data_IF_478223287098
#
_entry.id   IF_478223287098
#
_cell.length_a   1.000
_cell.length_b   1.000
_cell.length_c   1.000
_cell.angle_alpha   90.00
_cell.angle_beta   90.00
_cell.angle_gamma   90.00
#
_symmetry.space_group_name_H-M   'P 1'
#
loop_
_entity.id
_entity.type
_entity.pdbx_description
1 polymer ?
#
# COMPACT_ATOMS: atom_id res chain seq x y z
N UNK A 1 20.36 -1.78 -17.55
CA UNK A 1 19.57 -1.42 -18.42
C UNK A 1 20.20 -2.94 -19.61
N UNK A 2 19.71 -3.95 -19.80
CA UNK A 2 20.45 -5.14 -20.40
C UNK A 2 19.51 -5.16 -21.91
N UNK A 3 18.26 -4.19 -21.87
CA UNK A 3 17.85 -4.43 -23.48
C UNK A 3 18.43 -4.01 -24.64
N UNK A 4 19.25 -2.99 -24.59
CA UNK A 4 20.44 -2.72 -25.75
C UNK A 4 21.46 -3.53 -26.17
N UNK A 5 21.74 -3.97 -24.75
CA UNK A 5 22.58 -5.14 -25.33
C UNK A 5 22.08 -6.45 -25.63
N UNK A 6 20.87 -6.77 -25.29
CA UNK A 6 19.89 -8.37 -26.10
C UNK A 6 19.48 -7.84 -27.13
N UNK A 7 19.47 -7.12 -27.49
CA UNK A 7 18.26 -6.63 -28.85
C UNK A 7 18.74 -5.53 -29.49
N UNK A 8 20.52 -4.88 -30.26
CA UNK A 8 20.75 -4.08 -30.40
C UNK A 8 19.79 -3.07 -31.78
N UNK A 9 18.49 -3.42 -32.39
CA UNK A 9 18.13 -3.59 -33.56
C UNK A 9 16.86 -2.94 -32.59
N UNK A 10 16.39 -2.41 -31.84
CA UNK A 10 15.29 -2.78 -31.04
C UNK A 10 14.99 -0.58 -30.94
N UNK A 11 13.74 -0.24 -31.55
CA UNK A 11 13.62 0.49 -30.85
C UNK A 11 13.07 0.97 -29.66
N UNK A 12 13.72 1.72 -28.87
CA UNK A 12 13.01 2.15 -27.57
C UNK A 12 12.85 3.31 -27.50
N UNK A 13 11.49 3.15 -27.70
CA UNK A 13 10.11 4.46 -27.33
C UNK A 13 10.64 5.53 -25.95
N UNK A 14 9.83 6.37 -26.08
CA UNK A 14 10.75 7.24 -24.99
C UNK A 14 9.76 7.35 -23.73
N UNK A 15 9.04 6.73 -23.95
CA UNK A 15 7.53 6.53 -23.03
C UNK A 15 7.91 4.90 -22.42
N UNK A 16 9.30 4.23 -22.90
CA UNK A 16 9.56 3.04 -21.95
C UNK A 16 9.76 3.25 -20.55
N UNK A 17 9.15 2.55 -20.07
CA UNK A 17 9.58 2.18 -18.14
C UNK A 17 9.71 0.74 -18.03
N UNK A 18 10.88 0.53 -17.15
CA UNK A 18 11.11 -0.62 -16.44
C UNK A 18 10.60 -1.17 -15.41
N UNK A 19 9.69 -1.83 -15.22
CA UNK A 19 9.44 -2.29 -13.95
C UNK A 19 10.13 -3.41 -13.07
N UNK A 20 10.65 -2.92 -11.60
CA UNK A 20 10.77 -3.96 -10.86
C UNK A 20 10.16 -4.43 -9.90
N UNK A 21 9.66 -5.73 -9.98
CA UNK A 21 8.79 -6.24 -8.98
C UNK A 21 9.25 -7.31 -8.03
N UNK A 22 9.65 -6.78 -6.59
CA UNK A 22 10.03 -7.32 -5.43
C UNK A 22 9.55 -8.02 -4.66
N UNK A 23 8.06 -7.85 -4.63
CA UNK A 23 7.25 -8.46 -4.04
C UNK A 23 7.30 -9.92 -3.62
N UNK A 24 7.01 -10.66 -5.07
CA UNK A 24 7.81 -12.28 -4.42
C UNK A 24 8.67 -12.69 -4.14
N UNK A 25 10.01 -11.73 -3.98
CA UNK A 25 11.45 -12.07 -3.56
C UNK A 25 10.67 -11.86 -1.61
N UNK A 26 10.56 -10.79 -1.54
CA UNK A 26 10.02 -10.66 0.16
C UNK A 26 8.89 -11.26 0.56
N UNK A 27 8.20 -11.82 0.25
CA UNK A 27 6.92 -12.64 0.27
C UNK A 27 6.59 -13.93 -0.27
N UNK A 28 8.26 -15.04 0.57
CA UNK A 28 8.03 -16.48 -0.19
C UNK A 28 7.01 -16.85 0.21
N UNK A 29 6.83 -18.51 -0.09
CA UNK A 29 6.06 -19.36 0.77
C UNK A 29 6.34 -19.39 2.14
N UNK A 30 8.00 -19.35 2.19
CA UNK A 30 8.51 -19.80 3.07
C UNK A 30 8.69 -18.68 4.61
N UNK A 31 7.90 -17.59 3.59
CA UNK A 31 8.19 -16.18 4.90
C UNK A 31 7.11 -15.68 4.14
N UNK A 32 5.61 -15.47 4.48
CA UNK A 32 4.45 -15.12 3.83
C UNK A 32 4.19 -13.88 5.08
N UNK A 33 3.31 -13.20 4.69
CA UNK A 33 2.71 -12.07 4.92
C UNK A 33 2.14 -12.18 5.94
N UNK A 34 2.69 -11.81 7.27
CA UNK A 34 1.66 -12.63 8.72
C UNK A 34 0.67 -11.98 9.00
N UNK A 35 -0.50 -12.07 9.33
CA UNK A 35 -1.88 -11.68 9.95
C UNK A 35 -2.22 -11.99 11.16
N UNK A 36 -1.93 -10.67 11.95
CA UNK A 36 -1.71 -10.31 13.64
C UNK A 36 -3.22 -11.24 14.04
N UNK A 37 -2.85 -12.31 15.44
CA UNK A 37 -3.86 -12.43 15.87
C UNK A 37 -4.66 -11.01 16.28
N UNK A 38 -4.39 -9.84 16.67
CA UNK A 38 -4.90 -8.75 17.19
C UNK A 38 -6.24 -8.23 15.71
N UNK A 39 -6.71 -7.89 15.91
CA UNK A 39 -7.85 -7.12 15.34
C UNK A 39 -7.79 -5.76 15.24
N UNK A 40 -7.20 -4.96 13.83
CA UNK A 40 -7.06 -3.88 13.45
C UNK A 40 -8.34 -3.07 13.67
N UNK A 41 -8.05 -2.11 14.55
CA UNK A 41 -9.87 -1.31 15.07
C UNK A 41 -9.36 0.11 13.82
N UNK A 42 -10.11 0.60 13.06
CA UNK A 42 -10.12 2.06 12.96
C UNK A 42 -11.67 2.75 13.04
N UNK A 43 -11.35 4.22 13.20
CA UNK A 43 -12.79 4.94 12.92
C UNK A 43 -12.99 5.50 11.49
N UNK A 44 -13.69 6.07 10.81
CA UNK A 44 -14.08 6.56 9.61
C UNK A 44 -14.79 7.93 10.27
N UNK A 45 -14.72 9.02 9.98
CA UNK A 45 -15.02 10.17 10.03
C UNK A 45 -15.39 10.58 9.39
N UNK A 46 -16.81 11.03 9.16
CA UNK A 46 -17.90 11.98 8.28
C UNK A 46 -16.92 13.09 7.24
N UNK A 47 -17.55 13.13 6.53
CA UNK A 47 -16.42 14.58 5.57
C UNK A 47 -16.65 15.74 6.17
N UNK A 48 -17.80 15.81 7.04
CA UNK A 48 -18.69 17.08 7.91
C UNK A 48 -18.24 17.17 9.21
N UNK A 49 -17.40 15.71 9.44
CA UNK A 49 -16.67 16.07 11.08
C UNK A 49 -15.47 16.72 10.78
N UNK A 50 -14.93 18.36 11.64
CA UNK A 50 -13.28 18.76 11.53
C UNK A 50 -12.30 17.60 12.14
N UNK A 51 -11.80 17.42 11.24
CA UNK A 51 -10.36 16.36 11.47
C UNK A 51 -9.87 16.37 13.13
N UNK A 52 -9.80 16.00 14.26
CA UNK A 52 -9.21 16.56 15.36
C UNK A 52 -7.64 16.39 15.13
N UNK A 53 -7.02 16.21 14.29
CA UNK A 53 -5.57 16.37 14.13
C UNK A 53 -5.60 17.36 12.73
N UNK A 54 -5.74 18.95 13.44
CA UNK A 54 -5.02 19.80 12.42
C UNK A 54 -3.66 19.60 11.61
N UNK A 55 -3.45 18.87 10.81
CA UNK A 55 -2.47 18.46 10.43
C UNK A 55 -1.91 19.31 9.20
N UNK A 56 -1.04 20.39 9.61
CA UNK A 56 -0.41 21.44 8.60
C UNK A 56 1.05 20.91 8.17
N UNK A 57 0.99 20.18 7.88
CA UNK A 57 2.15 19.43 7.09
C UNK A 57 1.50 19.65 5.34
N UNK A 58 2.56 19.99 4.87
CA UNK A 58 2.34 20.62 3.22
C UNK A 58 2.24 19.02 2.41
N UNK A 59 1.04 19.01 1.88
CA UNK A 59 0.84 17.73 1.04
C UNK A 59 1.88 17.45 -0.06
N UNK A 60 2.01 19.21 -0.57
CA UNK A 60 2.59 19.77 -1.89
C UNK A 60 3.52 20.37 -1.64
N UNK A 61 4.67 20.04 -1.28
CA UNK A 61 5.94 21.31 -0.11
C UNK A 61 6.25 21.41 -1.95
N UNK A 62 6.78 23.08 -1.62
CA UNK A 62 7.20 23.79 -3.36
C UNK A 62 8.75 22.52 -3.66
N UNK A 63 9.45 21.91 -2.63
CA UNK A 63 10.50 21.73 -3.72
C UNK A 63 10.20 19.83 -4.07
N UNK A 64 8.73 19.84 -3.85
CA UNK A 64 8.48 18.55 -4.10
C UNK A 64 8.46 17.58 -5.53
N UNK A 65 9.77 17.01 -6.07
CA UNK A 65 10.27 16.36 -7.00
C UNK A 65 9.22 14.74 -7.48
N UNK A 66 8.24 14.95 -8.44
CA UNK A 66 7.72 13.65 -8.87
C UNK A 66 8.54 12.75 -9.48
N UNK A 67 9.95 12.74 -9.70
CA UNK A 67 10.72 11.56 -10.03
C UNK A 67 10.60 10.57 -9.07
N UNK A 68 10.31 10.57 -7.73
CA UNK A 68 10.17 9.80 -6.77
C UNK A 68 8.89 9.79 -6.15
N UNK A 69 7.80 8.82 -6.15
CA UNK A 69 6.51 9.10 -5.26
C UNK A 69 6.53 7.50 -4.69
N UNK A 70 5.63 7.61 -3.58
CA UNK A 70 5.29 6.33 -2.88
C UNK A 70 4.00 6.37 -3.00
N UNK A 71 3.60 5.19 -2.92
CA UNK A 71 1.94 4.69 -2.73
C UNK A 71 2.02 3.78 -1.42
N UNK A 72 0.88 4.28 -0.45
CA UNK A 72 1.12 3.21 0.28
C UNK A 72 -0.47 2.60 0.47
N UNK A 73 -0.19 1.29 0.79
CA UNK A 73 -1.62 0.74 1.01
C UNK A 73 -1.73 0.29 2.28
N UNK A 74 -3.09 0.54 2.92
CA UNK A 74 -2.95 0.46 4.16
C UNK A 74 -4.22 -0.91 4.71
N UNK A 75 -3.71 -1.85 4.89
CA UNK A 75 -4.70 -3.39 5.51
C UNK A 75 -4.94 -3.43 6.53
N UNK A 76 -6.28 -3.80 6.73
CA UNK A 76 -6.73 -4.43 7.80
C UNK A 76 -7.83 -5.47 8.15
N UNK A 77 -7.43 -6.24 9.11
CA UNK A 77 -8.47 -7.51 9.39
C UNK A 77 -8.85 -7.65 10.72
N UNK A 78 -10.07 -8.58 10.85
CA UNK A 78 -10.39 -8.86 12.12
C UNK A 78 -9.67 -9.70 12.94
N UNK A 79 -8.46 -10.09 12.72
CA UNK A 79 -7.73 -10.78 13.55
C UNK A 79 -7.81 -11.81 13.05
N UNK A 80 -6.62 -13.03 12.67
CA UNK A 80 -6.15 -14.30 12.74
C UNK A 80 -7.45 -15.02 12.72
N UNK A 81 -8.09 -15.40 13.66
CA UNK A 81 -8.96 -16.01 13.99
C UNK A 81 -10.22 -15.64 13.27
N UNK A 82 -10.38 -14.78 13.69
CA UNK A 82 -11.72 -14.23 12.58
C UNK A 82 -11.67 -14.59 10.87
N UNK A 83 -10.16 -14.13 10.26
CA UNK A 83 -9.99 -14.58 8.72
C UNK A 83 -10.34 -15.96 8.93
N UNK A 84 -9.75 -16.47 9.59
CA UNK A 84 -9.76 -18.41 9.25
C UNK A 84 -11.03 -18.74 9.71
N UNK A 85 -11.60 -18.32 10.77
CA UNK A 85 -13.12 -18.65 10.97
C UNK A 85 -14.04 -18.39 9.79
N UNK A 86 -13.99 -17.55 9.11
CA UNK A 86 -14.64 -16.98 7.77
C UNK A 86 -14.39 -17.56 6.19
N UNK A 87 -12.73 -17.53 6.57
CA UNK A 87 -12.08 -18.15 5.35
C UNK A 87 -12.84 -19.81 4.93
N UNK A 88 -13.23 -20.41 6.13
CA UNK A 88 -13.40 -22.18 6.34
C UNK A 88 -14.81 -22.29 6.75
N UNK A 89 -15.55 -21.44 6.73
CA UNK A 89 -16.80 -21.47 7.28
C UNK A 89 -16.80 -22.24 8.63
N UNK A 90 -15.90 -21.69 9.66
CA UNK A 90 -15.84 -22.70 11.10
C UNK A 90 -17.05 -21.65 12.55
N UNK A 91 -17.23 -22.71 12.97
CA UNK A 91 -18.08 -22.19 14.63
C UNK A 91 -16.91 -21.64 15.20
N UNK A 92 -17.48 -21.05 16.42
CA UNK A 92 -16.43 -20.58 17.26
C UNK A 92 -15.43 -21.54 18.19
N UNK A 93 -16.17 -22.95 18.25
CA UNK A 93 -15.12 -24.57 18.58
C UNK A 93 -14.58 -25.01 17.37
N UNK A 94 -14.58 -24.50 16.41
CA UNK A 94 -14.09 -25.08 14.96
C UNK A 94 -14.30 -26.07 14.11
N UNK A 95 -15.49 -26.19 14.67
CA UNK A 95 -16.45 -27.27 13.91
C UNK A 95 -17.10 -26.61 12.77
N UNK A 96 -17.14 -27.05 11.62
CA UNK A 96 -17.90 -26.65 9.97
C UNK A 96 -19.35 -26.49 10.99
N UNK A 97 -19.49 -24.85 10.49
CA UNK A 97 -20.91 -24.40 10.20
C UNK A 97 -21.34 -24.83 8.87
N UNK A 98 -22.73 -25.80 8.65
CA UNK A 98 -23.60 -26.06 7.69
C UNK A 98 -23.72 -24.97 7.04
N UNK A 99 -24.48 -24.14 7.56
CA UNK A 99 -25.21 -22.71 7.15
C UNK A 99 -24.44 -21.79 6.58
N UNK A 100 -23.47 -21.84 6.68
CA UNK A 100 -21.79 -20.81 6.55
C UNK A 100 -21.07 -20.99 5.32
N UNK A 101 -21.56 -20.67 3.98
CA UNK A 101 -20.62 -20.94 3.02
C UNK A 101 -19.01 -20.07 3.68
N UNK A 102 -18.13 -21.14 3.22
CA UNK A 102 -16.79 -20.45 3.27
C UNK A 102 -16.77 -18.88 2.65
N UNK A 103 -15.84 -17.82 3.41
CA UNK A 103 -15.99 -16.62 2.33
C UNK A 103 -14.79 -16.33 2.10
N UNK A 104 -14.27 -16.09 1.01
CA UNK A 104 -13.73 -15.94 -0.13
C UNK A 104 -12.33 -14.79 1.04
N UNK A 105 -11.34 -14.93 0.85
CA UNK A 105 -10.50 -13.97 1.50
C UNK A 105 -10.20 -12.70 1.35
N UNK A 106 -10.61 -12.18 0.11
CA UNK A 106 -11.66 -10.73 -0.16
C UNK A 106 -12.16 -9.88 0.47
N UNK A 107 -13.29 -11.03 1.20
CA UNK A 107 -14.01 -10.28 1.95
C UNK A 107 -13.44 -10.29 3.74
N UNK A 108 -12.15 -10.70 3.93
CA UNK A 108 -11.70 -10.83 5.29
C UNK A 108 -10.91 -9.69 5.62
N UNK A 109 -10.03 -9.23 4.33
CA UNK A 109 -9.24 -8.08 4.61
C UNK A 109 -10.08 -7.00 3.99
N UNK A 110 -9.55 -5.71 4.08
CA UNK A 110 -10.09 -4.45 4.02
C UNK A 110 -9.06 -3.66 3.69
N UNK A 111 -8.74 -3.08 2.48
CA UNK A 111 -7.84 -1.76 2.10
C UNK A 111 -8.33 -0.81 1.93
N UNK A 112 -7.49 0.73 2.67
CA UNK A 112 -7.50 1.74 2.69
C UNK A 112 -7.57 2.50 0.87
N UNK A 113 -8.45 2.91 0.69
CA UNK A 113 -8.04 3.70 -0.50
C UNK A 113 -8.42 4.91 -0.71
N UNK A 114 -7.94 6.28 -1.36
CA UNK A 114 -8.18 7.25 -1.28
C UNK A 114 -9.20 7.35 -2.93
N UNK A 115 -10.26 8.20 -2.86
CA UNK A 115 -11.30 8.61 -3.84
C UNK A 115 -10.73 10.01 -4.46
N UNK A 116 -10.17 10.38 -5.95
CA UNK A 116 -10.48 11.53 -6.58
C UNK A 116 -11.57 11.57 -7.70
N UNK A 117 -12.33 12.30 -7.84
CA UNK A 117 -12.77 12.03 -9.65
C UNK A 117 -13.56 10.96 -9.44
N UNK A 118 -14.19 9.64 -8.32
CA UNK A 118 -14.58 8.69 -8.57
C UNK A 118 -13.89 7.72 -9.15
N UNK A 119 -12.27 7.73 -9.43
CA UNK A 119 -11.48 7.41 -9.49
C UNK A 119 -11.14 6.72 -8.21
N UNK A 120 -10.54 5.29 -8.09
CA UNK A 120 -10.00 4.86 -6.75
C UNK A 120 -7.89 5.03 -7.02
N UNK A 121 -7.55 5.67 -5.84
CA UNK A 121 -6.39 6.04 -5.72
C UNK A 121 -5.14 5.40 -4.53
N UNK A 122 -4.10 5.02 -5.05
CA UNK A 122 -3.18 4.65 -3.61
C UNK A 122 -3.32 5.72 -2.77
N UNK A 123 -3.06 6.12 -1.24
CA UNK A 123 -2.95 6.89 -0.70
C UNK A 123 -1.21 7.43 -0.78
N UNK A 124 -0.21 8.64 -0.69
CA UNK A 124 0.53 8.87 -0.85
C UNK A 124 0.82 10.25 -1.76
N UNK A 125 2.03 10.23 -2.21
CA UNK A 125 2.78 11.44 -2.82
C UNK A 125 4.02 11.49 -3.68
N UNK A 126 4.33 12.79 -4.01
CA UNK A 126 5.66 12.82 -4.10
C UNK A 126 6.37 13.13 -2.80
N UNK A 127 8.02 12.79 -3.58
CA UNK A 127 9.07 12.95 -2.71
C UNK A 127 9.81 14.58 -2.35
N UNK A 128 10.10 14.81 -1.04
CA UNK A 128 10.72 16.69 -1.21
C UNK A 128 11.90 16.11 -0.12
N UNK A 129 13.26 16.38 -0.48
CA UNK A 129 14.14 16.69 -0.32
C UNK A 129 14.43 17.26 0.96
N UNK A 130 13.60 18.73 1.31
CA UNK A 130 13.90 19.02 2.22
C UNK A 130 12.77 18.69 3.34
N UNK A 131 12.19 17.94 3.45
CA UNK A 131 11.07 17.61 4.48
C UNK A 131 11.56 15.62 4.71
N UNK A 132 11.80 14.91 3.85
CA UNK A 132 11.69 13.58 4.02
C UNK A 132 13.50 13.12 3.80
N UNK A 133 14.25 14.29 3.37
CA UNK A 133 16.17 13.95 3.09
C UNK A 133 16.06 13.86 1.69
N UNK A 134 17.67 14.26 1.59
CA UNK A 134 17.86 14.21 -0.03
C UNK A 134 18.30 13.15 -0.64
N UNK A 135 18.48 12.25 -0.41
CA UNK A 135 18.96 11.05 -1.60
C UNK A 135 18.17 9.85 -1.42
N UNK A 136 17.31 9.96 -2.22
CA UNK A 136 16.28 8.66 -2.30
C UNK A 136 17.21 7.70 -3.15
N UNK A 137 17.91 8.20 -3.85
CA UNK A 137 18.62 6.53 -4.69
C UNK A 137 19.31 5.70 -3.58
N UNK A 138 19.91 6.42 -2.60
CA UNK A 138 21.09 5.80 -1.37
C UNK A 138 20.15 5.19 -0.32
N UNK A 139 19.59 6.57 0.20
CA UNK A 139 18.73 6.04 1.51
C UNK A 139 17.36 5.34 1.52
N UNK A 140 16.63 4.21 1.91
CA UNK A 140 15.23 3.76 1.49
C UNK A 140 14.76 3.96 2.39
N UNK A 141 15.40 4.69 3.38
CA UNK A 141 14.62 5.72 4.31
C UNK A 141 13.90 7.19 4.38
N UNK A 142 14.04 7.32 2.90
CA UNK A 142 13.50 8.67 2.50
C UNK A 142 11.68 8.41 1.91
N UNK A 143 11.57 7.28 1.15
CA UNK A 143 10.54 6.66 0.80
C UNK A 143 9.73 6.81 2.46
N UNK A 144 10.40 5.63 3.23
CA UNK A 144 9.39 6.01 5.01
C UNK A 144 8.89 7.20 5.12
N UNK A 145 10.31 8.05 5.17
CA UNK A 145 9.44 9.80 5.28
C UNK A 145 8.54 10.27 5.16
N UNK A 146 9.08 9.79 3.34
CA UNK A 146 7.50 10.30 2.66
C UNK A 146 6.50 9.68 2.87
N UNK A 147 6.40 8.16 2.97
CA UNK A 147 5.03 7.70 3.19
C UNK A 147 4.18 8.25 4.71
N UNK A 148 5.20 8.77 5.86
CA UNK A 148 4.56 8.95 6.76
C UNK A 148 3.68 10.30 6.74
N UNK A 149 4.47 11.33 5.68
CA UNK A 149 4.11 12.36 5.76
C UNK A 149 3.21 12.84 4.49
N UNK A 150 3.14 11.65 3.94
CA UNK A 150 1.69 11.93 2.99
C UNK A 150 0.68 11.25 3.75
N UNK A 151 0.77 10.31 4.30
CA UNK A 151 -0.10 9.19 4.48
C UNK A 151 -0.70 10.22 6.25
N UNK A 152 -0.04 10.73 6.74
CA UNK A 152 -0.82 11.70 8.18
C UNK A 152 -1.31 13.08 7.54
N UNK A 153 -0.56 13.65 6.29
CA UNK A 153 -1.37 14.62 5.83
C UNK A 153 -2.71 14.60 4.76
N UNK A 154 -2.60 13.10 4.45
CA UNK A 154 -3.80 12.96 3.45
C UNK A 154 -5.11 12.55 4.49
N UNK A 155 -4.70 11.15 5.55
CA UNK A 155 -6.24 10.92 5.96
C UNK A 155 -5.41 10.85 7.50
N UNK A 156 -4.74 11.54 8.31
CA UNK A 156 -4.58 12.05 10.11
C UNK A 156 -3.97 10.77 10.16
N UNK A 157 -3.06 9.65 9.86
CA UNK A 157 -2.64 8.51 10.04
C UNK A 157 -1.15 8.93 10.45
N UNK A 158 -0.75 8.34 11.70
CA UNK A 158 0.83 8.51 12.07
C UNK A 158 1.17 7.25 11.84
N UNK A 159 2.32 7.00 10.41
CA UNK A 159 2.69 5.59 11.08
C UNK A 159 4.26 5.85 11.04
N UNK A 160 5.03 6.45 11.86
CA UNK A 160 6.25 6.65 12.54
C UNK A 160 6.79 5.68 13.59
N UNK A 161 5.52 5.05 14.22
CA UNK A 161 5.57 3.77 14.95
C UNK A 161 5.32 2.84 14.42
N UNK A 162 5.11 2.86 13.26
CA UNK A 162 5.08 1.46 12.38
C UNK A 162 6.56 0.30 12.22
N UNK A 163 6.20 -0.32 13.18
CA UNK A 163 7.25 -1.38 13.54
C UNK A 163 7.95 -2.15 12.37
N UNK A 164 7.16 -2.60 11.24
CA UNK A 164 7.47 -3.17 9.95
C UNK A 164 6.76 -2.33 8.66
N UNK A 165 7.93 -2.28 7.89
CA UNK A 165 7.41 -1.43 6.58
C UNK A 165 7.92 -2.90 5.43
N UNK A 166 6.75 -3.25 4.53
CA UNK A 166 6.87 -3.98 3.65
C UNK A 166 7.26 -3.02 2.20
N UNK A 167 7.98 -3.15 1.15
CA UNK A 167 8.78 -1.94 0.83
C UNK A 167 8.30 -3.22 -0.17
N UNK A 168 7.52 -2.79 -1.14
CA UNK A 168 7.06 -3.30 -2.34
C UNK A 168 7.81 -1.98 -2.99
N UNK A 169 8.86 -2.28 -4.12
CA UNK A 169 9.45 -1.75 -5.42
C UNK A 169 8.05 -1.87 -6.08
N UNK A 170 7.22 -0.86 -6.57
CA UNK A 170 6.53 -0.72 -7.43
C UNK A 170 6.68 0.58 -7.84
N UNK A 171 7.60 1.10 -8.62
CA UNK A 171 7.65 1.79 -9.77
C UNK A 171 6.35 1.95 -10.51
N UNK A 172 5.40 3.01 -10.04
CA UNK A 172 4.10 2.70 -10.92
C UNK A 172 4.56 4.00 -12.17
N UNK A 173 5.09 3.79 -12.93
CA UNK A 173 4.79 5.09 -13.89
C UNK A 173 3.93 5.03 -14.85
N UNK A 174 2.66 6.33 -14.65
CA UNK A 174 1.72 6.35 -15.05
C UNK A 174 0.78 4.65 -15.79
N UNK A 175 0.43 4.22 -14.92
CA UNK A 175 -0.96 2.90 -15.26
C UNK A 175 -1.47 2.93 -14.17
N UNK A 176 -2.86 3.65 -14.23
CA UNK A 176 -4.20 3.13 -13.48
C UNK A 176 -4.17 1.61 -12.88
N UNK A 177 -3.30 0.73 -12.43
CA UNK A 177 -3.21 -0.49 -11.83
C UNK A 177 -3.55 -0.31 -10.28
N UNK A 178 -4.89 0.33 -9.73
CA UNK A 178 -5.54 -0.48 -8.72
C UNK A 178 -5.47 -2.09 -8.75
N UNK A 179 -4.83 -2.67 -7.73
CA UNK A 179 -4.76 -4.36 -7.87
C UNK A 179 -6.38 -4.43 -8.34
N UNK A 180 -6.39 -4.60 -9.24
CA UNK A 180 -7.51 -6.34 -9.82
C UNK A 180 -7.01 -7.30 -9.35
N UNK A 181 -7.53 -7.59 -8.26
CA UNK A 181 -7.91 -9.33 -7.67
C UNK A 181 -9.24 -9.59 -8.45
N UNK A 182 -8.92 -9.63 -10.09
CA UNK A 182 -9.84 -11.01 -10.87
C UNK A 182 -8.85 -11.32 -11.30
N UNK A 183 -9.44 -13.11 -11.58
CA UNK A 183 -8.78 -13.96 -12.22
C UNK A 183 -8.06 -14.77 -11.42
N UNK A 184 -7.90 -15.45 -10.62
CA UNK A 184 -7.88 -16.78 -10.51
C UNK A 184 -9.06 -17.50 -9.56
#
# INVERSE_FOLDING_TARGET
MQLRKRYPSLYIPSDFTDISIEWPKTTPIENPISISTTPITYHVLHKDIDSPNENSQALNPSDADYRFSVKVVLMSHQGLSMVHQKAFGLLVDGSLDENIDSASLKRCINFVVGTRNKEMMAIGGAWSPSLDGENPESDPQVFIRTAIRTVRALIGVDLSNCPRWYVREIFMCHCNLLFSLDEL
#
